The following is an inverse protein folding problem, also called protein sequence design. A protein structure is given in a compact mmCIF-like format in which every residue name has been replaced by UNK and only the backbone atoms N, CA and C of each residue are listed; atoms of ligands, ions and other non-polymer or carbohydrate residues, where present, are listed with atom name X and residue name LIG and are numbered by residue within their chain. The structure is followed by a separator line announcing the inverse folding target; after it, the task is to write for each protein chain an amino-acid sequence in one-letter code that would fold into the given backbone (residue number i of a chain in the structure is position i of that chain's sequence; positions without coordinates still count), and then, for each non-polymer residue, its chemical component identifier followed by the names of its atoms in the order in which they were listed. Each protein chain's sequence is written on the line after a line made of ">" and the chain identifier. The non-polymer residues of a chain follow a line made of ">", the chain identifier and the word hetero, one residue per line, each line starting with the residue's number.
data_IF_337020022829
#
_entry.id   IF_337020022829
#
_cell.length_a   1.000
_cell.length_b   1.000
_cell.length_c   1.000
_cell.angle_alpha   90.00
_cell.angle_beta   90.00
_cell.angle_gamma   90.00
#
_symmetry.space_group_name_H-M   'P 1'
#
loop_
_entity.id
_entity.type
_entity.pdbx_description
1 polymer ?
#
# COMPACT_ATOMS: atom_id res chain seq x y z
N UNK A 1 -13.12 7.29 16.20
CA UNK A 1 -12.58 6.00 14.82
C UNK A 1 -12.65 5.52 15.64
N UNK A 2 -12.78 3.95 16.27
CA UNK A 2 -11.59 3.42 17.62
C UNK A 2 -10.36 3.15 16.97
N UNK A 3 -9.11 3.25 18.24
CA UNK A 3 -8.14 3.21 17.39
C UNK A 3 -7.45 1.53 17.39
N UNK A 4 -8.09 0.53 17.01
CA UNK A 4 -7.95 -1.03 16.82
C UNK A 4 -7.05 -0.80 15.89
N UNK A 5 -5.80 -1.32 15.55
CA UNK A 5 -4.87 -1.48 14.29
C UNK A 5 -5.33 -2.87 13.41
N UNK A 6 -5.57 -1.97 12.65
CA UNK A 6 -6.82 -3.02 11.50
C UNK A 6 -5.45 -3.78 10.60
N UNK A 7 -5.27 -5.04 10.97
CA UNK A 7 -4.44 -6.16 10.76
C UNK A 7 -4.70 -6.38 9.58
N UNK A 8 -3.98 -5.80 8.07
CA UNK A 8 -3.76 -5.97 6.87
C UNK A 8 -2.98 -7.24 6.31
N UNK A 9 -2.44 -8.02 7.42
CA UNK A 9 -1.62 -8.94 7.15
C UNK A 9 -2.45 -10.09 6.71
N UNK A 10 -3.67 -10.57 6.54
CA UNK A 10 -4.45 -11.36 6.57
C UNK A 10 -5.24 -11.56 4.99
N UNK A 11 -4.75 -10.52 4.43
CA UNK A 11 -5.02 -9.72 2.89
C UNK A 11 -4.75 -10.09 1.94
N UNK A 12 -5.25 -10.92 0.86
CA UNK A 12 -4.41 -11.48 -0.17
C UNK A 12 -3.99 -10.29 -1.38
N UNK A 13 -2.96 -9.83 -1.87
CA UNK A 13 -2.48 -9.08 -2.87
C UNK A 13 -3.26 -9.00 -3.91
N UNK A 14 -3.79 -10.24 -4.59
CA UNK A 14 -4.39 -10.69 -6.05
C UNK A 14 -5.68 -10.14 -5.68
N UNK A 15 -6.63 -10.96 -4.85
CA UNK A 15 -7.84 -11.01 -5.04
C UNK A 15 -8.31 -10.07 -3.76
N UNK A 16 -7.78 -9.21 -3.23
CA UNK A 16 -8.54 -8.35 -1.74
C UNK A 16 -8.80 -9.34 -0.51
N UNK A 17 -9.27 -10.44 -0.94
CA UNK A 17 -10.14 -10.54 0.23
C UNK A 17 -9.08 -11.00 1.39
N UNK A 18 -9.82 -10.75 2.51
CA UNK A 18 -8.68 -11.47 4.23
C UNK A 18 -9.66 -12.71 4.46
N UNK A 19 -8.40 -13.48 3.82
CA UNK A 19 -8.46 -14.86 5.09
C UNK A 19 -7.82 -15.57 5.82
N UNK A 20 -7.54 -14.51 6.70
CA UNK A 20 -7.21 -14.45 8.25
C UNK A 20 -5.32 -14.64 7.99
N UNK A 21 -4.60 -14.24 8.94
CA UNK A 21 -3.07 -14.15 8.47
C UNK A 21 -2.32 -15.94 8.83
N UNK A 22 -2.84 -16.59 8.94
CA UNK A 22 -2.75 -17.84 8.92
C UNK A 22 -3.01 -19.05 7.62
N UNK A 23 -3.70 -18.08 6.56
CA UNK A 23 -4.35 -18.92 5.86
C UNK A 23 -3.69 -18.26 4.78
N UNK A 24 -2.59 -17.24 5.01
CA UNK A 24 -1.82 -16.31 3.84
C UNK A 24 -0.88 -16.77 3.55
N UNK A 25 -0.24 -17.20 2.56
CA UNK A 25 1.38 -17.60 2.34
C UNK A 25 2.25 -16.31 1.57
N UNK A 26 3.44 -15.91 1.72
CA UNK A 26 3.83 -14.78 1.51
C UNK A 26 4.82 -15.71 0.01
N UNK A 27 4.98 -14.56 -0.81
CA UNK A 27 5.92 -14.73 -1.92
C UNK A 27 6.98 -15.13 -1.77
N UNK A 28 7.77 -16.64 -1.98
CA UNK A 28 8.90 -17.30 -1.70
C UNK A 28 10.32 -16.21 -1.64
N UNK A 29 10.28 -15.64 -3.31
CA UNK A 29 11.19 -14.63 -3.27
C UNK A 29 11.30 -13.03 -2.07
N UNK A 30 10.48 -12.69 -2.45
CA UNK A 30 10.56 -11.52 -2.20
C UNK A 30 10.04 -11.62 -0.76
N UNK A 31 9.15 -12.34 -0.10
CA UNK A 31 8.72 -12.11 1.48
C UNK A 31 7.98 -11.05 1.90
N UNK A 32 7.53 -10.21 0.52
CA UNK A 32 7.10 -8.83 0.73
C UNK A 32 5.05 -8.91 0.62
N UNK A 33 4.93 -9.76 -0.41
CA UNK A 33 3.54 -9.81 -0.37
C UNK A 33 2.99 -11.00 -0.27
N UNK A 34 1.44 -11.31 -0.11
CA UNK A 34 0.34 -12.40 0.30
C UNK A 34 -0.48 -12.40 -0.36
N UNK A 35 -0.40 -14.56 -0.51
CA UNK A 35 -1.40 -14.56 -1.28
C UNK A 35 -2.20 -16.15 -0.65
N UNK A 36 -4.15 -15.66 -0.47
CA UNK A 36 -4.60 -16.89 -0.46
C UNK A 36 -3.91 -18.34 -1.00
N UNK A 37 -3.60 -18.25 -2.26
CA UNK A 37 -3.43 -19.47 -2.90
C UNK A 37 -2.73 -19.23 -3.75
N UNK A 38 -1.83 -20.81 -4.64
CA UNK A 38 -1.03 -20.56 -5.09
C UNK A 38 -1.62 -19.84 -6.65
N UNK A 39 -2.67 -20.10 -7.08
CA UNK A 39 -3.87 -20.02 -8.06
C UNK A 39 -3.59 -18.20 -7.92
N UNK A 40 -3.92 -17.47 -7.13
CA UNK A 40 -3.61 -16.34 -6.95
C UNK A 40 -2.21 -14.91 -7.03
N UNK A 41 -1.08 -16.15 -6.89
CA UNK A 41 0.15 -15.92 -6.70
C UNK A 41 0.31 -15.86 -8.28
N UNK A 42 0.12 -17.16 -9.46
CA UNK A 42 0.42 -17.29 -10.38
C UNK A 42 -0.50 -16.21 -11.13
N UNK A 43 -1.58 -15.48 -10.84
CA UNK A 43 -2.36 -14.79 -11.38
C UNK A 43 -1.61 -13.22 -11.10
N UNK A 44 -1.13 -12.98 -10.14
CA UNK A 44 -0.40 -12.06 -9.92
C UNK A 44 1.12 -11.21 -10.38
N UNK A 45 1.71 -13.49 -10.82
CA UNK A 45 2.79 -13.11 -11.25
C UNK A 45 3.23 -12.42 -12.52
N UNK A 46 2.42 -12.07 -13.63
CA UNK A 46 2.62 -11.05 -14.74
C UNK A 46 3.04 -9.51 -14.08
N UNK A 47 2.31 -8.82 -13.18
CA UNK A 47 2.40 -7.83 -12.42
C UNK A 47 3.20 -7.51 -11.27
N UNK A 48 3.51 -8.97 -10.25
CA UNK A 48 4.41 -8.60 -9.45
C UNK A 48 6.04 -8.71 -9.95
N UNK A 49 5.84 -9.72 -10.91
CA UNK A 49 7.50 -9.77 -11.23
C UNK A 49 8.25 -8.73 -11.29
N UNK A 50 7.95 -7.69 -11.88
CA UNK A 50 8.40 -6.50 -12.31
C UNK A 50 8.88 -5.72 -11.12
N UNK A 51 8.50 -5.80 -9.91
CA UNK A 51 8.56 -5.22 -8.23
C UNK A 51 9.06 -6.48 -7.42
N UNK A 52 8.99 -7.49 -7.73
CA UNK A 52 10.14 -8.70 -6.63
C UNK A 52 10.95 -8.66 -6.82
N UNK A 53 11.39 -8.08 -5.86
CA UNK A 53 12.72 -7.67 -4.99
C UNK A 53 13.02 -8.56 -3.85
N UNK A 54 13.90 -9.59 -4.09
CA UNK A 54 14.38 -10.10 -2.69
C UNK A 54 15.29 -9.32 -1.59
N UNK A 55 16.01 -8.57 -2.31
CA UNK A 55 17.18 -7.50 -1.56
C UNK A 55 16.59 -6.28 -0.84
N UNK A 56 15.22 -5.93 -1.41
CA UNK A 56 14.60 -4.68 -0.59
C UNK A 56 14.71 -4.94 1.07
N UNK A 57 14.28 -6.33 1.36
CA UNK A 57 14.37 -6.45 2.88
C UNK A 57 15.87 -5.68 3.87
N UNK A 58 16.89 -6.01 3.37
CA UNK A 58 17.98 -6.16 3.57
C UNK A 58 19.10 -4.79 3.20
N UNK A 59 18.65 -4.44 2.14
CA UNK A 59 18.85 -3.01 1.64
C UNK A 59 17.94 -1.64 2.48
N UNK A 60 16.91 -2.47 3.38
CA UNK A 60 16.12 -1.38 4.25
C UNK A 60 16.76 -1.29 5.52
N UNK A 61 17.06 -2.68 5.70
CA UNK A 61 17.68 -3.38 7.02
C UNK A 61 19.34 -2.30 7.17
N UNK A 62 20.12 -2.21 5.85
CA UNK A 62 21.03 -1.58 6.53
C UNK A 62 21.28 -0.16 7.00
N UNK A 63 19.94 0.55 6.73
CA UNK A 63 20.16 2.02 7.54
C UNK A 63 19.03 1.66 8.31
N UNK A 64 19.14 2.29 9.78
CA UNK A 64 18.10 1.73 10.36
C UNK A 64 17.06 2.86 10.72
N UNK A 65 17.63 4.20 10.47
CA UNK A 65 16.33 5.34 9.84
C UNK A 65 15.15 5.45 9.22
N UNK A 66 16.02 4.74 7.95
CA UNK A 66 14.93 4.43 6.36
C UNK A 66 14.15 3.00 6.98
N UNK A 67 14.68 2.28 7.78
CA UNK A 67 13.66 1.08 8.10
C UNK A 67 13.02 1.35 9.14
N UNK A 68 13.27 2.45 10.05
CA UNK A 68 12.35 2.90 11.19
C UNK A 68 10.88 3.80 10.67
N UNK A 69 11.69 4.57 9.69
CA UNK A 69 10.39 5.19 9.12
C UNK A 69 9.77 4.26 8.02
N UNK A 70 10.34 3.60 7.47
CA UNK A 70 9.49 2.75 5.96
C UNK A 70 8.29 1.79 7.32
N UNK A 71 8.97 1.26 8.47
CA UNK A 71 8.04 0.85 9.38
C UNK A 71 6.90 1.56 9.96
N UNK A 72 7.08 2.77 10.25
CA UNK A 72 5.88 3.85 10.52
C UNK A 72 5.07 4.35 9.56
N UNK A 73 5.83 4.33 7.97
CA UNK A 73 4.82 4.57 7.21
C UNK A 73 4.17 3.55 6.93
N UNK A 74 4.06 2.29 7.03
CA UNK A 74 3.82 1.37 6.41
C UNK A 74 2.16 0.85 7.65
N UNK A 75 2.75 1.30 9.07
CA UNK A 75 1.42 1.26 10.32
C UNK A 75 0.43 2.05 9.78
N UNK A 76 1.15 3.53 9.12
CA UNK A 76 0.42 4.42 8.63
C UNK A 76 -0.82 3.96 7.76
N UNK A 77 0.09 3.63 6.21
CA UNK A 77 -0.89 3.24 5.46
C UNK A 77 -1.88 2.27 5.68
N UNK A 78 -1.80 1.07 6.46
CA UNK A 78 -2.94 0.17 7.11
C UNK A 78 -3.89 0.51 7.48
N UNK A 79 -3.71 2.13 8.45
CA UNK A 79 -4.65 2.46 9.43
C UNK A 79 -5.39 3.60 8.66
N UNK A 80 -4.72 3.34 7.17
CA UNK A 80 -5.78 4.99 6.37
C UNK A 80 -6.47 4.00 4.95
N UNK A 81 -5.89 3.02 5.31
CA UNK A 81 -5.99 2.11 3.10
C UNK A 81 -6.87 2.15 3.02
N UNK A 82 -8.24 2.14 3.64
CA UNK A 82 -9.76 2.62 2.72
C UNK A 82 -10.05 3.57 2.54
N UNK A 83 -9.66 4.22 3.28
CA UNK A 83 -9.27 6.23 3.00
C UNK A 83 -8.96 6.31 2.48
N UNK A 84 -7.66 6.27 1.85
CA UNK A 84 -6.87 6.49 0.93
C UNK A 84 -7.38 5.94 -0.29
N UNK A 85 -7.94 4.96 -0.47
CA UNK A 85 -8.58 4.30 -1.92
C UNK A 85 -9.58 4.83 -2.01
N UNK A 86 -10.77 5.39 -0.93
CA UNK A 86 -11.76 6.02 -1.32
C UNK A 86 -11.22 7.21 -1.88
N UNK A 87 -10.99 8.07 -1.29
CA UNK A 87 -10.34 9.12 -1.42
C UNK A 87 -9.74 9.59 -3.24
N UNK A 88 -8.63 7.94 -3.63
CA UNK A 88 -8.35 8.01 -4.78
C UNK A 88 -9.91 8.18 -5.64
N UNK A 89 -10.72 7.21 -5.53
CA UNK A 89 -11.87 6.67 -6.20
C UNK A 89 -12.39 7.97 -6.63
N UNK A 90 -12.81 8.87 -5.37
CA UNK A 90 -13.19 10.00 -5.77
C UNK A 90 -12.62 11.27 -6.59
N UNK A 91 -11.25 11.06 -6.43
CA UNK A 91 -10.03 11.82 -6.74
C UNK A 91 -10.14 12.01 -8.37
N UNK A 92 -10.20 10.72 -8.67
CA UNK A 92 -9.79 10.18 -10.22
C UNK A 92 -11.44 10.53 -10.81
N UNK A 93 -12.44 10.83 -10.30
CA UNK A 93 -13.81 10.90 -10.81
C UNK A 93 -14.28 9.92 -12.04
N UNK A 94 -14.10 8.26 -11.88
CA UNK A 94 -14.10 7.48 -12.62
C UNK A 94 -15.42 7.45 -13.69
N UNK A 95 -16.45 7.91 -12.89
CA UNK A 95 -17.85 7.71 -13.67
C UNK A 95 -18.47 8.92 -14.64
N UNK A 96 -17.24 9.87 -14.33
CA UNK A 96 -17.35 11.24 -15.24
C UNK A 96 -16.30 11.07 -16.28
N UNK A 97 -15.26 10.49 -16.32
CA UNK A 97 -13.93 10.60 -17.00
C UNK A 97 -14.09 9.44 -18.26
N UNK A 98 -13.41 9.58 -18.88
CA UNK A 98 -12.73 8.38 -19.97
C UNK A 98 -12.31 7.20 -19.03
N UNK A 99 -12.46 5.83 -19.77
CA UNK A 99 -12.53 4.58 -19.56
C UNK A 99 -10.88 4.60 -19.07
N UNK A 100 -9.95 4.94 -19.60
CA UNK A 100 -8.81 4.73 -19.64
C UNK A 100 -8.04 5.44 -18.82
N UNK A 101 -8.87 6.41 -17.95
CA UNK A 101 -8.72 7.44 -16.47
C UNK A 101 -7.41 7.01 -16.00
N UNK A 102 -7.37 5.75 -15.18
CA UNK A 102 -6.54 4.97 -14.56
C UNK A 102 -5.32 4.86 -15.13
N UNK A 103 -5.46 4.43 -16.56
CA UNK A 103 -3.89 4.65 -17.48
C UNK A 103 -3.09 5.37 -17.49
N UNK A 104 -4.23 7.08 -17.48
CA UNK A 104 -3.62 8.51 -18.08
C UNK A 104 -3.06 9.02 -16.88
N UNK A 105 -3.55 9.00 -15.56
CA UNK A 105 -3.48 9.97 -14.46
C UNK A 105 -3.39 8.73 -13.20
N UNK A 106 -2.20 9.30 -12.26
CA UNK A 106 -2.36 9.00 -10.98
C UNK A 106 -2.54 10.38 -10.19
N UNK A 107 -3.77 10.04 -8.74
CA UNK A 107 -3.69 10.32 -7.64
C UNK A 107 -2.35 10.39 -6.61
N UNK A 108 -2.40 11.50 -6.57
CA UNK A 108 -0.53 11.91 -5.76
C UNK A 108 -1.14 12.66 -3.94
N UNK A 109 -0.80 11.58 -3.15
CA UNK A 109 -0.87 12.13 -2.22
C UNK A 109 0.80 12.59 -1.94
N UNK A 110 0.50 14.17 -0.95
CA UNK A 110 1.87 14.47 -0.32
C UNK A 110 1.72 14.04 1.34
N UNK A 111 3.01 13.64 1.86
CA UNK A 111 2.83 13.35 3.84
C UNK A 111 3.74 13.90 4.18
N UNK A 112 3.76 14.13 5.35
CA UNK A 112 4.62 14.99 6.38
C UNK A 112 4.48 14.27 7.68
N UNK A 113 6.01 14.06 8.12
CA UNK A 113 6.01 13.54 9.70
C UNK A 113 5.62 14.56 10.40
N UNK A 114 4.70 14.30 11.24
CA UNK A 114 4.12 15.39 12.54
C UNK A 114 5.57 15.37 13.45
N UNK A 115 5.65 16.39 14.08
CA UNK A 115 6.75 16.83 14.84
C UNK A 115 7.01 15.68 16.71
N UNK A 116 5.56 15.72 17.09
CA UNK A 116 4.88 15.44 18.13
C UNK A 116 3.88 14.16 18.04
N UNK A 117 3.35 12.81 17.08
CA UNK A 117 3.05 12.05 16.65
C UNK A 117 1.91 11.20 17.99
N UNK A 118 0.81 11.88 18.42
CA UNK A 118 0.15 11.15 19.56
C UNK A 118 -0.13 9.84 18.93
N UNK A 119 -0.43 8.91 17.80
CA UNK A 119 -0.89 7.53 17.99
C UNK A 119 0.36 7.41 16.62
N UNK A 120 0.29 5.86 15.77
CA UNK A 120 0.70 5.32 14.77
C UNK A 120 -0.25 6.14 13.13
N UNK A 121 -1.64 5.99 13.92
CA UNK A 121 -2.27 6.45 12.79
C UNK A 121 -2.26 8.30 12.43
N UNK A 122 -1.86 9.24 13.72
CA UNK A 122 -1.70 10.49 13.75
C UNK A 122 0.29 10.56 13.22
N UNK A 123 0.60 9.27 12.52
CA UNK A 123 2.29 9.75 12.78
C UNK A 123 2.92 10.62 11.65
N UNK A 124 2.11 10.45 10.63
CA UNK A 124 2.00 11.58 9.33
C UNK A 124 0.83 12.43 9.17
N UNK A 125 0.87 13.61 8.40
CA UNK A 125 -0.45 14.03 8.18
C UNK A 125 -0.15 14.50 6.22
N UNK A 126 -1.74 14.25 5.89
CA UNK A 126 -1.06 15.28 4.64
C UNK A 126 -1.44 16.61 4.45
N UNK A 127 -0.35 16.69 3.69
CA UNK A 127 0.33 18.05 3.49
C UNK A 127 -0.59 18.95 2.05
N UNK A 128 -0.75 17.73 0.80
CA UNK A 128 -1.04 18.44 -0.44
C UNK A 128 -2.00 17.19 -0.86
N UNK A 129 -2.93 17.45 -2.03
CA UNK A 129 -3.53 16.48 -2.70
C UNK A 129 -3.73 16.53 -4.12
N UNK A 130 -3.05 15.81 -4.86
CA UNK A 130 -2.99 16.60 -6.19
C UNK A 130 -3.36 15.44 -7.53
N UNK A 131 -3.83 16.36 -8.62
CA UNK A 131 -4.22 14.80 -9.35
C UNK A 131 -3.06 15.24 -10.76
N UNK A 132 -2.51 14.47 -11.06
CA UNK A 132 -1.83 14.55 -12.67
C UNK A 132 -2.07 13.81 -13.69
N UNK A 133 -2.35 14.22 -14.92
CA UNK A 133 -1.70 13.14 -15.82
C UNK A 133 0.17 12.71 -15.80
N UNK A 134 -0.46 11.15 -15.96
CA UNK A 134 0.97 10.37 -16.02
C UNK A 134 1.20 10.65 -17.50
N UNK A 135 2.49 11.36 -17.38
CA UNK A 135 2.45 11.60 -19.06
C UNK A 135 3.38 10.92 -19.12
N UNK A 136 3.17 10.38 -20.37
CA UNK A 136 3.97 9.06 -21.45
C UNK A 136 5.33 9.70 -21.91
#
# INVERSE_FOLDING_TARGET
>A
MSSEDKDFKGRCMYCNTDVGRDKVKTCGRCRLVRYCSKECQVASWKTHKLRCNPNLRESLASDPASNALNTALSKWINNWRDELHNWAIWAMDLANSPPDRLATHCFVIEIERRRNPPSASQFFRVSTLRRYPQYV
#
